data_IF_869731952971
#
_entry.id   IF_869731952971
#
_cell.length_a   1.000
_cell.length_b   1.000
_cell.length_c   1.000
_cell.angle_alpha   90.00
_cell.angle_beta   90.00
_cell.angle_gamma   90.00
#
_symmetry.space_group_name_H-M   'P 1'
#
loop_
_entity.id
_entity.type
_entity.pdbx_description
1 polymer ?
#
# COMPACT_ATOMS: atom_id res chain seq x y z
N UNK A 1 3.53 34.84 -19.85
CA UNK A 1 3.06 35.14 -18.31
C UNK A 1 3.65 34.24 -17.51
N UNK A 2 4.65 34.65 -17.03
CA UNK A 2 5.66 33.27 -16.05
C UNK A 2 6.46 34.24 -14.96
N UNK A 3 5.51 34.33 -14.13
CA UNK A 3 6.07 35.52 -12.70
C UNK A 3 5.76 34.63 -10.96
N UNK A 4 4.79 34.16 -11.34
CA UNK A 4 4.12 33.06 -9.76
C UNK A 4 5.26 31.90 -9.57
N UNK A 5 6.11 31.40 -10.35
CA UNK A 5 6.61 30.28 -10.31
C UNK A 5 8.03 30.54 -9.25
N UNK A 6 8.45 31.66 -8.47
CA UNK A 6 9.42 31.41 -7.70
C UNK A 6 9.59 32.19 -6.53
N UNK A 7 8.28 31.79 -5.90
CA UNK A 7 8.20 32.68 -4.26
C UNK A 7 7.38 31.03 -3.45
N UNK A 8 7.67 29.71 -4.33
CA UNK A 8 7.64 28.17 -3.40
C UNK A 8 8.46 27.41 -3.21
N UNK A 9 9.31 28.06 -2.07
CA UNK A 9 10.25 26.93 -1.47
C UNK A 9 9.81 26.42 -0.77
N UNK A 10 10.03 24.85 -0.88
CA UNK A 10 9.60 24.03 -0.20
C UNK A 10 8.59 23.56 -0.11
N UNK A 11 7.73 23.25 -1.07
CA UNK A 11 6.73 22.98 -0.64
C UNK A 11 6.55 20.36 -0.77
N UNK A 12 7.98 20.54 0.00
CA UNK A 12 7.66 18.93 0.19
C UNK A 12 7.81 19.17 1.49
N UNK A 13 7.21 17.70 2.37
CA UNK A 13 7.40 18.17 3.75
C UNK A 13 8.86 17.30 3.86
N UNK A 14 9.49 18.05 5.03
CA UNK A 14 10.77 17.03 5.16
C UNK A 14 10.53 16.68 6.38
N UNK A 15 11.78 15.39 6.67
CA UNK A 15 11.30 14.84 7.91
C UNK A 15 12.03 15.37 8.72
N UNK A 16 11.06 15.70 9.76
CA UNK A 16 11.59 16.67 11.12
C UNK A 16 12.72 16.22 11.72
N UNK A 17 14.11 17.06 12.13
CA UNK A 17 14.62 16.77 13.26
C UNK A 17 14.12 16.66 14.35
N UNK A 18 14.71 16.66 15.44
CA UNK A 18 14.83 16.23 16.55
C UNK A 18 13.93 17.46 17.09
N UNK A 19 14.76 18.96 16.65
CA UNK A 19 14.13 19.72 17.64
C UNK A 19 12.74 20.39 16.62
N UNK A 20 12.30 19.59 15.41
CA UNK A 20 11.21 20.03 14.76
C UNK A 20 10.14 18.89 15.20
N UNK A 21 10.84 17.93 15.83
CA UNK A 21 9.95 16.82 16.59
C UNK A 21 9.22 17.51 17.97
N UNK A 22 9.85 18.22 18.54
CA UNK A 22 9.19 18.33 19.89
C UNK A 22 8.48 19.38 19.69
N UNK A 23 8.34 20.34 18.87
CA UNK A 23 7.77 21.98 18.27
C UNK A 23 6.59 21.15 17.87
N UNK A 24 6.11 19.53 17.01
CA UNK A 24 4.94 19.56 16.49
C UNK A 24 4.62 18.57 17.30
N UNK A 25 5.35 18.17 18.08
CA UNK A 25 4.52 17.47 19.63
C UNK A 25 3.74 18.92 20.31
N UNK A 26 3.73 20.01 20.96
CA UNK A 26 3.39 20.94 21.00
C UNK A 26 1.88 21.67 20.16
N UNK A 27 1.78 21.62 18.98
CA UNK A 27 0.74 21.93 18.60
C UNK A 27 -0.52 20.95 18.32
N UNK A 28 -1.79 21.31 18.32
CA UNK A 28 -2.93 20.79 17.59
C UNK A 28 -2.81 20.18 16.53
N UNK A 29 -2.82 19.24 16.64
CA UNK A 29 -2.14 18.14 15.61
C UNK A 29 -3.41 18.40 14.21
N UNK A 30 -4.57 18.87 14.44
CA UNK A 30 -5.77 19.39 13.63
C UNK A 30 -5.48 20.50 12.62
N UNK A 31 -4.32 21.47 13.21
CA UNK A 31 -4.31 22.94 12.93
C UNK A 31 -3.80 23.26 11.76
N UNK A 32 -3.04 22.23 11.43
CA UNK A 32 -1.82 22.38 10.12
C UNK A 32 -1.52 21.33 9.42
N UNK A 33 -2.45 20.77 9.48
CA UNK A 33 -2.48 19.24 8.48
C UNK A 33 -3.14 19.68 7.02
N UNK A 34 -2.26 19.99 5.69
CA UNK A 34 -2.63 20.41 4.87
C UNK A 34 -2.38 18.84 4.49
N UNK A 35 -3.22 18.58 2.93
CA UNK A 35 -3.02 17.74 2.24
C UNK A 35 -2.53 18.31 0.44
N UNK A 36 -1.39 17.58 0.28
CA UNK A 36 -0.36 18.42 -1.16
C UNK A 36 -0.64 17.26 -2.54
N UNK A 37 -0.94 17.59 -3.48
CA UNK A 37 -0.35 17.35 -4.80
C UNK A 37 0.15 18.15 -5.43
N UNK A 38 1.49 17.32 -6.30
CA UNK A 38 2.04 18.06 -7.16
C UNK A 38 1.78 17.47 -8.69
N UNK A 39 1.13 18.42 -9.43
CA UNK A 39 0.87 18.11 -10.84
C UNK A 39 1.67 18.38 -12.14
N UNK A 40 2.30 17.51 -12.83
CA UNK A 40 2.93 18.04 -13.92
C UNK A 40 1.72 17.37 -15.08
N UNK A 41 2.25 18.46 -16.16
CA UNK A 41 1.44 17.98 -17.47
C UNK A 41 2.00 18.12 -18.51
N UNK A 42 2.01 17.44 -19.41
CA UNK A 42 2.69 17.65 -21.14
C UNK A 42 1.23 18.35 -21.86
N UNK A 43 1.85 19.02 -22.63
CA UNK A 43 0.55 19.70 -23.48
C UNK A 43 0.47 18.34 -24.33
N UNK A 44 1.14 17.50 -24.63
CA UNK A 44 0.63 15.95 -25.43
C UNK A 44 -0.60 15.27 -24.84
N UNK A 45 -1.73 14.85 -25.22
CA UNK A 45 -2.70 13.69 -24.55
C UNK A 45 -1.90 12.34 -24.06
N UNK A 46 -2.51 11.49 -23.22
CA UNK A 46 -1.60 10.44 -22.69
C UNK A 46 -2.13 9.86 -21.82
N UNK A 47 -1.27 9.06 -20.62
CA UNK A 47 -2.30 8.62 -19.73
C UNK A 47 -1.79 9.54 -18.37
N UNK A 48 -3.02 9.65 -16.97
CA UNK A 48 -3.41 9.88 -16.21
C UNK A 48 -2.59 9.27 -14.71
N UNK A 49 -1.35 9.44 -14.36
CA UNK A 49 -0.88 8.58 -13.47
C UNK A 49 -0.90 9.30 -12.19
N UNK A 50 -1.46 9.05 -11.42
CA UNK A 50 -1.24 9.24 -10.20
C UNK A 50 0.17 8.09 -8.96
N UNK A 51 1.31 8.53 -7.82
CA UNK A 51 1.73 8.02 -7.49
C UNK A 51 1.99 8.45 -6.19
N UNK A 52 1.33 7.55 -5.18
CA UNK A 52 1.07 7.98 -3.82
C UNK A 52 2.09 7.38 -2.81
N UNK A 53 2.89 8.02 -1.42
CA UNK A 53 3.59 7.40 -0.75
C UNK A 53 3.23 7.84 0.74
N UNK A 54 3.19 7.15 1.73
CA UNK A 54 3.05 7.33 3.28
C UNK A 54 1.81 7.29 3.48
N UNK A 55 1.02 6.69 2.89
CA UNK A 55 0.01 6.21 3.34
C UNK A 55 -0.27 5.63 4.59
N UNK A 56 0.80 4.89 5.30
CA UNK A 56 1.60 4.88 6.23
C UNK A 56 2.41 5.78 6.50
N UNK A 57 2.60 6.73 8.17
CA UNK A 57 3.51 7.88 7.98
C UNK A 57 4.82 7.52 8.62
N UNK A 58 4.96 6.11 8.98
CA UNK A 58 6.68 5.36 9.17
C UNK A 58 7.19 4.81 7.68
N UNK A 59 6.08 5.19 6.43
CA UNK A 59 6.41 4.50 5.89
C UNK A 59 7.06 5.58 4.48
N UNK A 60 8.80 5.27 4.39
CA UNK A 60 8.83 6.66 3.74
C UNK A 60 10.06 6.49 2.70
N UNK A 61 10.01 5.69 2.08
CA UNK A 61 10.60 5.36 0.76
C UNK A 61 10.25 6.22 -0.65
N UNK A 62 8.82 5.77 -0.71
CA UNK A 62 8.18 6.28 -1.56
C UNK A 62 8.29 7.90 -1.67
N UNK A 63 7.95 8.70 -0.34
CA UNK A 63 8.36 9.84 -0.21
C UNK A 63 9.53 10.31 -0.60
N UNK A 64 10.53 10.14 -0.28
CA UNK A 64 11.84 10.28 -0.59
C UNK A 64 11.65 10.37 -2.45
N UNK A 65 11.24 9.04 -3.00
CA UNK A 65 11.56 8.87 -4.37
C UNK A 65 10.91 10.07 -5.34
N UNK A 66 10.16 10.29 -4.75
CA UNK A 66 8.94 11.27 -5.25
C UNK A 66 9.45 12.71 -5.08
N UNK A 67 9.69 12.72 -3.88
CA UNK A 67 11.42 13.93 -3.86
C UNK A 67 11.81 14.39 -4.74
N UNK A 68 12.40 13.05 -4.71
CA UNK A 68 13.46 13.36 -6.20
C UNK A 68 12.99 13.87 -7.74
N UNK A 69 11.95 12.71 -8.00
CA UNK A 69 11.23 13.05 -9.24
C UNK A 69 10.65 14.18 -9.39
N UNK A 70 10.34 14.84 -8.32
CA UNK A 70 10.31 16.13 -8.20
C UNK A 70 10.97 17.15 -8.79
N UNK A 71 12.08 17.20 -8.09
CA UNK A 71 13.17 18.12 -8.28
C UNK A 71 14.02 17.49 -9.88
N UNK A 72 14.23 16.29 -9.93
CA UNK A 72 14.23 16.30 -11.94
C UNK A 72 13.33 17.01 -12.68
N UNK A 73 12.49 17.06 -12.45
CA UNK A 73 11.12 17.50 -13.27
C UNK A 73 11.35 18.87 -13.12
N UNK A 74 11.51 19.46 -12.37
CA UNK A 74 11.75 20.73 -12.13
C UNK A 74 13.01 21.27 -12.16
N UNK A 75 14.01 20.21 -12.77
CA UNK A 75 15.34 21.22 -13.60
C UNK A 75 15.50 20.41 -14.53
N UNK A 76 14.24 20.19 -15.10
CA UNK A 76 14.35 19.47 -16.48
C UNK A 76 15.47 18.40 -16.87
N UNK A 77 16.03 18.02 -16.00
CA UNK A 77 16.75 16.87 -16.21
C UNK A 77 15.56 15.33 -16.48
N UNK A 78 14.47 15.51 -16.17
CA UNK A 78 13.46 14.54 -16.26
C UNK A 78 12.37 14.87 -17.55
N UNK A 79 11.87 14.72 -18.35
CA UNK A 79 11.10 15.96 -19.61
C UNK A 79 9.94 14.57 -19.42
N UNK A 80 8.35 15.30 -18.73
CA UNK A 80 7.07 14.32 -19.35
C UNK A 80 6.56 14.55 -20.44
N UNK A 81 6.39 13.70 -21.44
CA UNK A 81 6.79 13.34 -22.83
C UNK A 81 5.13 13.66 -22.96
N UNK A 82 4.34 13.19 -22.43
CA UNK A 82 2.77 12.91 -22.68
C UNK A 82 2.22 12.68 -21.47
N UNK A 83 0.64 13.14 -21.50
CA UNK A 83 -0.43 12.92 -20.51
C UNK A 83 -0.17 13.81 -18.93
N UNK A 84 -0.30 12.79 -17.98
CA UNK A 84 -0.65 13.89 -16.60
C UNK A 84 0.08 13.03 -15.74
N UNK A 85 0.98 13.59 -14.48
CA UNK A 85 1.71 12.55 -13.46
C UNK A 85 1.34 13.50 -12.56
N UNK A 86 0.58 13.05 -11.19
CA UNK A 86 0.05 13.43 -9.65
C UNK A 86 1.03 12.73 -8.84
N UNK A 87 1.81 13.45 -7.91
CA UNK A 87 2.44 13.12 -7.07
C UNK A 87 1.88 13.10 -5.78
N UNK A 88 1.61 12.37 -5.02
CA UNK A 88 1.20 12.72 -3.16
C UNK A 88 2.45 12.05 -2.82
N UNK A 89 3.49 12.93 -1.97
CA UNK A 89 4.43 12.26 -1.17
C UNK A 89 4.16 11.95 0.42
N UNK A 90 3.30 12.73 0.91
CA UNK A 90 2.53 11.93 1.99
C UNK A 90 0.96 12.12 2.07
N UNK A 91 0.59 11.08 1.50
CA UNK A 91 -0.76 10.93 1.49
C UNK A 91 -1.68 10.68 3.11
N UNK A 92 -1.36 10.29 3.74
CA UNK A 92 -1.71 11.02 5.17
C UNK A 92 -0.72 11.68 6.21
N UNK A 93 -0.59 12.67 6.45
CA UNK A 93 0.23 14.13 7.20
C UNK A 93 -0.09 13.86 8.56
N UNK A 94 -1.17 13.50 9.32
CA UNK A 94 -1.39 12.98 10.66
C UNK A 94 -0.69 11.64 10.94
N UNK A 95 -0.93 10.48 10.28
CA UNK A 95 0.34 9.40 10.18
C UNK A 95 1.63 9.85 10.33
N UNK A 96 2.17 10.80 9.41
CA UNK A 96 3.65 11.14 8.95
C UNK A 96 3.63 12.06 10.30
N UNK A 97 3.08 12.71 10.53
CA UNK A 97 3.90 13.83 11.60
C UNK A 97 4.22 13.04 12.85
N UNK A 98 2.97 12.03 13.14
CA UNK A 98 3.43 11.03 14.24
C UNK A 98 4.30 10.24 13.75
N UNK A 99 4.76 10.10 12.89
CA UNK A 99 5.92 8.70 12.67
C UNK A 99 5.44 7.55 12.66
N UNK A 100 4.13 7.17 12.68
CA UNK A 100 3.48 6.04 13.13
C UNK A 100 2.52 5.71 11.30
N UNK A 101 2.11 4.45 12.14
CA UNK A 101 1.33 3.56 10.70
C UNK A 101 0.03 4.13 10.51
N UNK A 102 -0.48 4.96 11.34
CA UNK A 102 -2.22 5.18 11.25
C UNK A 102 -2.22 6.60 11.94
N UNK A 103 -2.82 7.63 11.54
CA UNK A 103 -3.36 8.35 12.71
C UNK A 103 -4.13 8.18 13.40
N UNK A 104 -5.39 8.60 12.92
CA UNK A 104 -6.91 7.68 13.77
C UNK A 104 -7.21 6.03 14.06
N UNK A 105 -7.33 5.58 12.43
CA UNK A 105 -7.13 4.40 11.89
C UNK A 105 -6.04 4.48 10.93
N UNK A 106 -6.62 3.00 10.33
CA UNK A 106 -5.50 2.64 8.72
C UNK A 106 -6.26 2.89 7.69
N UNK A 107 -5.80 4.18 6.86
CA UNK A 107 -6.18 4.48 5.86
C UNK A 107 -6.67 3.60 4.80
N UNK A 108 -5.30 2.87 4.78
CA UNK A 108 -5.32 1.70 3.61
C UNK A 108 -6.99 0.49 3.93
N UNK A 109 -7.52 0.93 4.68
CA UNK A 109 -8.79 0.21 5.15
C UNK A 109 -10.04 1.10 5.36
N UNK A 110 -11.41 0.91 4.89
CA UNK A 110 -12.73 1.35 4.42
C UNK A 110 -11.89 2.71 3.42
N UNK A 111 -11.35 2.99 2.77
CA UNK A 111 -11.21 4.18 1.89
C UNK A 111 -12.36 4.23 1.01
N UNK A 112 -12.88 5.15 1.38
CA UNK A 112 -14.53 5.28 0.38
C UNK A 112 -14.38 7.02 1.43
N UNK A 113 -15.45 7.54 -0.14
CA UNK A 113 -16.00 9.15 0.34
C UNK A 113 -17.12 8.72 1.87
N UNK A 114 -17.06 9.76 2.35
CA UNK A 114 -17.92 9.57 4.03
C UNK A 114 -18.58 11.10 4.25
N UNK A 115 -19.71 11.33 3.88
CA UNK A 115 -20.52 12.38 4.07
C UNK A 115 -20.21 13.09 5.59
N UNK A 116 -20.14 12.11 6.47
CA UNK A 116 -20.30 12.56 7.83
C UNK A 116 -18.67 11.94 8.28
N UNK A 117 -17.32 12.96 8.40
CA UNK A 117 -16.21 12.24 8.44
C UNK A 117 -15.83 11.98 10.32
N UNK A 118 -15.92 10.29 10.81
CA UNK A 118 -15.73 10.74 11.71
C UNK A 118 -14.36 10.15 12.67
N UNK A 119 -13.54 10.36 11.36
CA UNK A 119 -11.61 10.18 12.36
C UNK A 119 -10.66 11.12 10.82
N UNK A 120 -9.95 11.06 11.16
CA UNK A 120 -8.72 11.94 10.43
C UNK A 120 -9.28 11.49 8.75
N UNK A 121 -8.96 10.21 8.80
CA UNK A 121 -8.73 9.40 7.55
C UNK A 121 -10.41 9.50 6.64
N UNK A 122 -11.11 9.80 7.22
CA UNK A 122 -12.61 9.44 6.42
C UNK A 122 -11.81 11.18 6.11
N UNK A 123 -11.53 12.11 5.82
CA UNK A 123 -11.47 13.68 5.82
C UNK A 123 -10.04 13.05 4.72
N UNK A 124 -9.22 12.84 4.71
CA UNK A 124 -7.73 11.89 3.92
C UNK A 124 -8.78 11.73 2.56
N UNK A 125 -9.88 10.31 2.83
CA UNK A 125 -10.22 9.43 2.01
C UNK A 125 -11.46 10.73 1.17
N UNK A 126 -12.22 11.62 1.69
CA UNK A 126 -12.96 12.55 1.07
C UNK A 126 -12.07 13.45 0.20
N UNK A 127 -11.06 13.47 0.22
CA UNK A 127 -9.83 14.31 -0.58
C UNK A 127 -9.53 13.59 -1.66
N UNK A 128 -8.51 12.26 -1.31
CA UNK A 128 -8.05 11.28 -1.98
C UNK A 128 -9.10 10.32 -3.33
N UNK A 129 -9.91 10.06 -2.29
CA UNK A 129 -10.96 9.37 -3.55
C UNK A 129 -11.40 9.78 -4.75
N UNK A 130 -11.61 11.46 -4.86
CA UNK A 130 -11.94 12.45 -6.12
C UNK A 130 -10.59 12.44 -6.94
N UNK A 131 -9.66 12.18 -6.07
CA UNK A 131 -7.95 12.64 -6.84
C UNK A 131 -7.98 10.93 -7.41
N UNK A 132 -8.21 10.13 -7.03
CA UNK A 132 -7.80 8.93 -7.87
C UNK A 132 -8.73 8.29 -9.11
N UNK A 133 -10.03 8.91 -9.04
CA UNK A 133 -10.88 8.68 -10.13
C UNK A 133 -10.36 9.92 -11.32
N UNK A 134 -9.91 10.72 -10.92
CA UNK A 134 -9.26 11.41 -11.96
C UNK A 134 -8.32 10.80 -12.97
N UNK A 135 -7.61 9.65 -12.40
CA UNK A 135 -6.35 8.84 -12.95
C UNK A 135 -6.77 7.90 -14.00
N UNK A 136 -5.65 7.22 -14.67
CA UNK A 136 -5.75 5.82 -14.94
C UNK A 136 -5.43 4.94 -14.28
N UNK A 137 -4.60 5.09 -13.41
CA UNK A 137 -3.57 3.96 -12.81
C UNK A 137 -2.94 4.54 -11.54
N UNK A 138 -2.67 3.78 -10.87
CA UNK A 138 -1.81 4.30 -9.27
C UNK A 138 -1.06 3.52 -9.57
N UNK A 139 0.32 4.00 -8.70
CA UNK A 139 1.11 3.04 -8.25
C UNK A 139 1.64 3.62 -7.14
N UNK A 140 0.88 2.67 -5.85
CA UNK A 140 1.03 2.99 -4.52
C UNK A 140 1.99 2.39 -3.61
N UNK A 141 3.40 3.49 -3.14
CA UNK A 141 4.32 3.30 -2.55
C UNK A 141 4.77 3.26 -0.81
N UNK A 142 4.86 1.78 -0.88
CA UNK A 142 4.97 1.19 0.55
C UNK A 142 6.04 0.78 1.16
N UNK A 143 6.36 0.43 2.15
CA UNK A 143 7.33 -0.54 2.86
C UNK A 143 6.91 -1.67 4.56
N UNK A 144 7.55 -2.51 4.67
CA UNK A 144 6.90 -3.65 5.54
C UNK A 144 7.99 -3.45 6.70
N UNK A 145 7.65 -3.90 7.82
CA UNK A 145 8.51 -4.29 8.96
C UNK A 145 9.26 -5.51 8.84
N UNK A 146 8.82 -6.68 8.53
CA UNK A 146 9.63 -7.68 8.55
C UNK A 146 9.71 -8.70 6.77
N UNK A 147 11.05 -8.47 6.74
CA UNK A 147 12.06 -9.11 5.24
C UNK A 147 13.01 -8.30 4.84
N UNK A 148 12.90 -8.34 3.48
CA UNK A 148 14.59 -7.61 2.97
C UNK A 148 14.05 -7.18 1.32
N UNK A 149 12.97 -8.07 0.74
CA UNK A 149 12.89 -8.27 -0.88
C UNK A 149 12.00 -7.55 -1.01
N UNK A 150 12.11 -6.26 -1.47
CA UNK A 150 10.78 -5.85 -2.46
C UNK A 150 9.59 -6.82 -3.17
N UNK A 151 8.56 -6.60 -2.87
CA UNK A 151 7.76 -7.26 -4.06
C UNK A 151 6.25 -6.33 -3.97
N UNK A 152 5.34 -6.63 -4.90
CA UNK A 152 4.44 -5.89 -5.79
C UNK A 152 3.27 -6.44 -5.44
N UNK A 153 1.95 -5.99 -4.99
CA UNK A 153 0.83 -6.31 -4.76
C UNK A 153 0.06 -5.82 -5.83
N UNK A 154 -0.57 -6.59 -6.78
CA UNK A 154 -1.55 -6.23 -7.85
C UNK A 154 -3.16 -7.08 -7.61
N UNK A 155 -3.97 -6.44 -8.34
CA UNK A 155 -5.75 -7.25 -8.67
C UNK A 155 -5.80 -8.03 -8.73
N UNK A 156 -6.77 -8.80 -9.01
CA UNK A 156 -7.51 -10.20 -8.74
C UNK A 156 -7.93 -10.28 -10.55
N UNK A 157 -7.60 -11.42 -10.71
CA UNK A 157 -8.62 -11.17 -12.86
C UNK A 157 -9.66 -10.61 -12.68
N UNK A 158 -9.87 -10.13 -14.21
CA UNK A 158 -10.92 -9.23 -14.62
C UNK A 158 -12.09 -10.10 -14.23
N UNK A 159 -13.30 -9.53 -13.06
CA UNK A 159 -14.22 -9.67 -13.00
C UNK A 159 -15.70 -8.89 -12.91
N UNK A 160 -16.61 -9.31 -12.20
CA UNK A 160 -18.01 -8.42 -12.15
C UNK A 160 -18.56 -8.98 -10.38
N UNK A 161 -17.29 -8.58 -9.77
CA UNK A 161 -17.79 -9.14 -8.24
C UNK A 161 -17.97 -7.21 -7.40
N UNK A 162 -19.39 -7.52 -6.99
CA UNK A 162 -19.41 -6.69 -5.67
C UNK A 162 -18.40 -5.62 -5.38
N UNK A 163 -17.34 -7.06 -4.51
CA UNK A 163 -16.22 -6.16 -3.55
C UNK A 163 -15.49 -5.21 -4.13
N UNK A 164 -14.99 -6.00 -5.59
CA UNK A 164 -13.39 -5.54 -6.32
C UNK A 164 -14.06 -6.10 -7.43
N UNK A 165 -14.68 -4.95 -8.40
CA UNK A 165 -14.97 -5.45 -10.06
C UNK A 165 -13.83 -4.90 -10.67
N UNK A 166 -13.27 -5.62 -11.40
CA UNK A 166 -12.06 -5.59 -12.27
C UNK A 166 -11.72 -5.93 -14.18
N UNK A 167 -11.25 -4.53 -14.53
CA UNK A 167 -11.52 -4.90 -16.02
C UNK A 167 -10.32 -4.52 -16.99
N UNK A 168 -8.98 -4.51 -16.08
CA UNK A 168 -7.73 -4.14 -16.53
C UNK A 168 -6.78 -4.73 -16.13
N UNK A 169 -6.73 -6.36 -15.69
CA UNK A 169 -5.74 -7.15 -14.94
C UNK A 169 -4.46 -7.03 -16.26
N UNK A 170 -4.51 -7.63 -17.08
CA UNK A 170 -3.69 -7.76 -18.21
C UNK A 170 -2.84 -6.07 -18.36
N UNK A 171 -2.91 -5.24 -18.79
CA UNK A 171 -2.90 -4.21 -17.94
C UNK A 171 -1.86 -3.70 -16.80
N UNK A 172 -2.45 -4.06 -16.02
CA UNK A 172 -2.07 -4.18 -14.20
C UNK A 172 -0.96 -5.17 -14.20
N UNK A 173 -0.76 -6.50 -14.99
CA UNK A 173 0.05 -7.37 -14.68
C UNK A 173 1.12 -6.98 -15.75
N UNK A 174 1.05 -6.47 -16.77
CA UNK A 174 2.03 -5.92 -17.93
C UNK A 174 2.59 -4.93 -17.68
N UNK A 175 2.53 -3.73 -16.53
CA UNK A 175 2.96 -2.67 -15.57
C UNK A 175 3.37 -3.69 -13.96
N UNK A 176 2.67 -4.16 -13.71
CA UNK A 176 3.80 -4.91 -12.92
C UNK A 176 5.25 -5.55 -12.80
N UNK A 177 4.94 -6.63 -14.10
CA UNK A 177 6.13 -7.25 -14.33
C UNK A 177 7.30 -6.34 -14.65
N UNK A 178 7.13 -5.19 -14.80
CA UNK A 178 8.17 -4.54 -15.20
C UNK A 178 8.81 -3.33 -14.06
N UNK A 179 8.07 -2.96 -12.83
CA UNK A 179 8.33 -2.21 -11.94
C UNK A 179 10.31 -2.65 -11.44
N UNK A 180 10.67 -3.74 -11.69
CA UNK A 180 11.75 -4.06 -11.21
C UNK A 180 11.90 -4.72 -9.46
N UNK A 181 10.85 -5.39 -9.50
CA UNK A 181 10.81 -6.55 -8.14
C UNK A 181 11.03 -7.81 -9.06
N UNK A 182 11.18 -8.93 -7.96
CA UNK A 182 10.67 -10.32 -9.03
C UNK A 182 9.57 -10.47 -8.15
N UNK A 183 9.03 -10.42 -6.75
CA UNK A 183 7.92 -11.22 -6.17
C UNK A 183 6.62 -10.56 -6.27
N UNK A 184 6.12 -11.15 -6.38
CA UNK A 184 4.35 -10.35 -6.73
C UNK A 184 3.14 -11.53 -5.84
N UNK A 185 2.24 -10.37 -5.39
CA UNK A 185 1.27 -11.18 -4.44
C UNK A 185 -0.23 -11.09 -4.89
N UNK A 186 -0.87 -11.68 -4.87
CA UNK A 186 -2.44 -11.30 -5.17
C UNK A 186 -3.45 -11.74 -4.54
N UNK A 187 -4.62 -11.35 -4.42
CA UNK A 187 -5.75 -11.74 -3.55
C UNK A 187 -5.55 -11.73 -2.35
N UNK A 188 -5.58 -10.05 -1.94
CA UNK A 188 -5.44 -9.86 -0.87
C UNK A 188 -6.98 -9.56 -0.60
N UNK A 189 -7.83 -8.45 -1.33
CA UNK A 189 -9.16 -8.38 -0.75
C UNK A 189 -10.31 -9.44 -0.51
N UNK A 190 -9.88 -10.91 -1.28
CA UNK A 190 -10.77 -12.20 -1.50
C UNK A 190 -10.35 -12.65 -0.22
N UNK A 191 -8.86 -12.85 0.43
CA UNK A 191 -8.27 -13.54 1.30
C UNK A 191 -9.08 -12.64 2.48
N UNK A 192 -8.68 -11.23 2.57
CA UNK A 192 -9.21 -10.43 3.56
C UNK A 192 -10.60 -10.89 3.96
N UNK A 193 -12.02 -10.86 3.05
CA UNK A 193 -13.02 -11.17 3.09
C UNK A 193 -13.33 -12.53 3.80
N UNK A 194 -12.30 -13.76 3.41
CA UNK A 194 -12.45 -15.12 4.29
C UNK A 194 -12.32 -14.46 5.76
N UNK A 195 -11.25 -13.91 6.03
CA UNK A 195 -10.85 -13.96 7.22
C UNK A 195 -12.38 -13.13 7.89
N UNK A 196 -13.02 -12.37 7.59
CA UNK A 196 -14.22 -11.56 8.02
C UNK A 196 -15.45 -12.46 8.42
N UNK A 197 -15.86 -13.13 7.07
CA UNK A 197 -16.43 -14.02 7.25
C UNK A 197 -15.96 -15.71 8.76
N UNK A 198 -14.29 -15.36 8.55
CA UNK A 198 -14.12 -16.59 10.02
C UNK A 198 -14.73 -16.04 11.31
N UNK A 199 -14.02 -14.48 11.24
CA UNK A 199 -14.77 -13.72 12.63
C UNK A 199 -16.10 -13.41 12.54
N UNK A 200 -17.07 -13.35 11.81
CA UNK A 200 -18.62 -13.51 11.84
C UNK A 200 -18.72 -14.53 12.97
N UNK A 201 -18.12 -16.01 12.17
CA UNK A 201 -18.97 -17.04 12.48
C UNK A 201 -18.21 -17.25 13.81
N UNK A 202 -17.00 -17.05 14.51
CA UNK A 202 -16.06 -16.88 15.61
C UNK A 202 -17.13 -16.30 16.76
N UNK A 203 -17.47 -14.92 16.07
CA UNK A 203 -18.59 -14.06 17.10
C UNK A 203 -19.90 -14.96 17.79
N UNK A 204 -20.20 -15.25 16.63
CA UNK A 204 -21.47 -16.30 16.81
C UNK A 204 -21.56 -17.35 17.40
N UNK A 205 -20.58 -17.96 17.91
CA UNK A 205 -20.23 -19.34 18.77
C UNK A 205 -19.43 -18.43 20.04
N UNK A 206 -19.21 -17.36 20.15
CA UNK A 206 -18.73 -16.84 21.71
C UNK A 206 -16.95 -17.61 21.92
N UNK A 207 -16.43 -17.43 20.36
CA UNK A 207 -15.36 -17.75 20.96
C UNK A 207 -14.24 -16.42 20.42
N UNK A 208 -15.14 -15.34 20.03
CA UNK A 208 -14.30 -14.09 20.55
C UNK A 208 -15.31 -12.59 20.67
N UNK A 209 -14.83 -11.97 21.37
CA UNK A 209 -15.11 -10.60 21.74
C UNK A 209 -15.82 -9.57 20.84
N UNK A 210 -17.25 -9.22 20.28
CA UNK A 210 -17.45 -8.10 19.42
C UNK A 210 -16.88 -6.64 19.39
N UNK A 211 -16.44 -6.32 20.35
CA UNK A 211 -15.64 -5.11 20.99
C UNK A 211 -14.63 -4.39 19.93
N UNK A 212 -14.14 -5.65 19.12
CA UNK A 212 -12.23 -6.23 18.89
C UNK A 212 -12.33 -6.38 17.78
N UNK A 213 -13.19 -6.36 17.32
CA UNK A 213 -13.73 -7.32 15.31
C UNK A 213 -14.32 -6.55 14.16
N UNK A 214 -14.04 -6.61 12.90
CA UNK A 214 -14.94 -6.12 12.20
C UNK A 214 -15.17 -7.49 11.28
N UNK A 215 -15.81 -7.35 10.68
CA UNK A 215 -16.39 -8.84 10.07
C UNK A 215 -17.19 -7.70 8.74
N UNK A 216 -16.99 -6.81 8.30
CA UNK A 216 -17.27 -6.08 7.19
C UNK A 216 -16.56 -6.24 6.18
N UNK A 217 -16.51 -6.86 5.25
CA UNK A 217 -15.51 -7.17 3.82
C UNK A 217 -15.37 -5.78 3.50
N UNK A 218 -15.69 -4.49 3.03
CA UNK A 218 -15.66 -4.14 2.24
C UNK A 218 -14.75 -3.12 3.10
N UNK A 219 -14.71 -3.17 4.95
CA UNK A 219 -13.60 -2.78 5.62
C UNK A 219 -12.34 -3.31 4.87
N UNK A 220 -11.52 -4.21 4.19
CA UNK A 220 -10.50 -4.61 3.52
C UNK A 220 -10.13 -3.68 2.21
N UNK A 221 -11.16 -2.74 1.62
CA UNK A 221 -10.46 -1.39 0.86
C UNK A 221 -9.56 -0.14 0.82
N UNK A 222 -8.64 -0.24 0.61
CA UNK A 222 -7.69 0.27 0.71
C UNK A 222 -7.91 0.85 -0.64
N UNK A 223 -6.16 1.92 -0.87
CA UNK A 223 -6.14 2.83 -2.51
C UNK A 223 -6.43 2.07 -3.56
N UNK A 224 -5.57 0.39 -3.75
CA UNK A 224 -5.81 0.19 -4.46
C UNK A 224 -7.27 -1.05 -5.42
N UNK A 225 -7.63 -1.09 -4.50
CA UNK A 225 -8.92 -1.68 -4.35
C UNK A 225 -9.67 -0.84 -4.82
N UNK A 226 -10.10 1.09 -3.90
CA UNK A 226 -10.96 2.14 -4.46
C UNK A 226 -10.79 1.73 -6.31
N UNK A 227 -9.13 2.23 -6.39
CA UNK A 227 -8.82 2.80 -7.78
C UNK A 227 -9.15 1.94 -8.56
N UNK A 228 -9.37 0.67 -8.12
CA UNK A 228 -9.52 -0.36 -9.40
C UNK A 228 -11.53 -0.25 -9.29
N UNK A 229 -12.20 -0.14 -8.38
CA UNK A 229 -13.46 0.15 -8.06
C UNK A 229 -14.29 1.20 -8.83
N UNK A 230 -13.19 2.18 -9.34
CA UNK A 230 -13.46 3.44 -10.23
C UNK A 230 -12.92 3.08 -11.56
N UNK A 231 -12.69 1.94 -12.13
CA UNK A 231 -11.97 1.83 -13.29
C UNK A 231 -10.50 1.89 -13.76
N UNK A 232 -9.35 2.42 -12.61
CA UNK A 232 -8.38 1.95 -13.02
C UNK A 232 -7.79 1.34 -12.69
N UNK A 233 -6.23 1.12 -13.35
CA UNK A 233 -4.97 -0.12 -12.52
C UNK A 233 -4.31 0.90 -11.46
N UNK A 234 -4.07 -0.45 -10.26
CA UNK A 234 -3.29 0.35 -9.45
C UNK A 234 -2.57 -1.20 -8.64
N UNK A 235 -1.43 -0.19 -8.86
CA UNK A 235 -0.04 -1.65 -7.75
C UNK A 235 0.38 -1.01 -6.78
N UNK A 236 0.29 -2.19 -5.53
CA UNK A 236 0.96 -1.52 -4.20
C UNK A 236 2.44 -2.06 -4.52
N UNK A 237 3.25 -1.14 -4.57
CA UNK A 237 4.81 -1.97 -4.48
C UNK A 237 5.19 -1.59 -2.91
N UNK A 238 6.02 -2.65 -2.27
CA UNK A 238 6.01 -2.95 -1.16
C UNK A 238 7.81 -2.65 -1.09
N UNK A 239 8.45 -1.83 -1.19
CA UNK A 239 9.54 -1.24 -1.63
C UNK A 239 10.83 -2.00 -0.86
N UNK A 240 10.55 -3.06 0.47
CA UNK A 240 11.32 -3.46 1.09
C UNK A 240 11.24 -2.97 2.98
N UNK A 241 11.91 -3.21 3.91
CA UNK A 241 12.10 -2.80 5.13
C UNK A 241 12.26 -1.71 5.63
N UNK A 242 11.66 -0.63 6.36
CA UNK A 242 11.25 0.44 6.51
C UNK A 242 12.67 0.98 6.88
N UNK A 243 13.16 0.72 7.36
CA UNK A 243 14.89 1.17 7.40
C UNK A 243 15.80 0.51 6.88
N UNK A 244 15.96 -0.18 5.82
CA UNK A 244 16.65 -0.01 4.49
C UNK A 244 16.87 1.01 3.90
N UNK A 245 17.95 1.58 3.12
CA UNK A 245 17.79 2.55 2.78
C UNK A 245 17.79 2.19 1.60
N UNK A 246 18.07 1.35 0.70
CA UNK A 246 17.95 0.41 -0.43
C UNK A 246 16.35 1.00 -1.18
N UNK A 247 15.07 0.82 -0.20
CA UNK A 247 14.28 0.86 -0.35
C UNK A 247 13.79 2.58 -1.19
N UNK A 248 14.05 3.24 -1.03
CA UNK A 248 14.36 4.71 -1.87
C UNK A 248 14.76 4.45 -3.17
N UNK A 249 15.85 3.97 -3.71
CA UNK A 249 16.12 3.47 -4.93
C UNK A 249 14.91 2.50 -5.27
N UNK A 250 15.10 1.84 -5.29
CA UNK A 250 13.64 0.57 -5.52
C UNK A 250 11.99 1.55 -5.85
N UNK A 251 12.01 2.23 -5.05
CA UNK A 251 10.69 2.87 -5.18
C UNK A 251 10.73 3.87 -6.56
N UNK A 252 11.99 5.24 -6.25
CA UNK A 252 12.36 5.91 -7.55
C UNK A 252 12.32 4.86 -8.85
N UNK A 253 13.34 4.33 -9.21
CA UNK A 253 13.34 2.90 -10.11
C UNK A 253 11.94 2.36 -10.65
N UNK A 254 10.94 2.52 -9.77
CA UNK A 254 9.29 1.94 -9.99
C UNK A 254 8.67 3.08 -10.42
N UNK A 255 8.98 4.48 -10.08
CA UNK A 255 8.28 5.30 -10.39
C UNK A 255 8.87 5.35 -12.08
N UNK A 256 10.00 5.86 -12.52
CA UNK A 256 10.45 5.95 -13.65
C UNK A 256 9.87 4.71 -14.77
N UNK A 257 9.87 3.12 -14.08
CA UNK A 257 10.00 2.36 -14.57
C UNK A 257 8.09 2.30 -15.21
N UNK A 258 7.41 2.92 -14.14
CA UNK A 258 6.07 3.07 -14.76
C UNK A 258 5.84 4.03 -15.62
N UNK A 259 6.62 4.53 -15.66
CA UNK A 259 6.40 5.85 -16.48
C UNK A 259 6.81 6.05 -17.96
N UNK A 260 7.69 4.81 -18.27
CA UNK A 260 8.81 4.70 -19.03
C UNK A 260 7.61 3.06 -19.74
N UNK A 261 6.99 2.38 -18.94
CA UNK A 261 5.78 1.58 -19.39
C UNK A 261 4.65 2.04 -20.01
N UNK A 262 4.40 3.72 -19.78
CA UNK A 262 3.44 3.86 -20.42
C UNK A 262 3.60 5.23 -20.96
N UNK A 263 4.94 5.02 -21.92
CA UNK A 263 5.16 6.40 -22.69
C UNK A 263 5.35 7.73 -22.46
N UNK A 264 5.55 8.05 -20.94
CA UNK A 264 5.66 9.23 -20.51
C UNK A 264 6.69 9.40 -20.48
N UNK A 265 8.23 8.97 -20.27
CA UNK A 265 9.56 9.51 -19.90
C UNK A 265 10.31 8.94 -21.62
N UNK A 266 10.82 9.38 -22.04
CA UNK A 266 11.88 8.84 -23.06
C UNK A 266 12.73 7.67 -22.76
N UNK A 267 12.88 6.28 -23.65
CA UNK A 267 13.95 5.65 -23.31
C UNK A 267 13.28 3.99 -23.68
N UNK A 268 13.92 3.29 -23.65
CA UNK A 268 12.99 1.76 -23.49
C UNK A 268 12.34 1.53 -22.86
N UNK A 269 11.44 0.77 -23.40
CA UNK A 269 10.31 -0.22 -22.09
C UNK A 269 11.01 -0.54 -21.70
N UNK A 270 10.56 -0.61 -20.37
CA UNK A 270 11.68 -1.81 -19.10
C UNK A 270 10.84 -3.28 -19.64
N UNK A 271 11.94 -4.35 -19.48
CA UNK A 271 11.64 -5.40 -20.05
C UNK A 271 10.90 -6.13 -18.65
N UNK A 272 10.29 -6.77 -18.83
CA UNK A 272 9.31 -7.91 -18.03
C UNK A 272 9.98 -8.68 -17.28
N UNK A 273 10.05 -9.13 -15.85
CA UNK A 273 11.39 -9.92 -15.21
C UNK A 273 10.56 -11.05 -16.04
N UNK A 274 11.71 -12.13 -16.42
CA UNK A 274 11.71 -13.45 -17.02
C UNK A 274 11.21 -14.39 -15.90
N UNK A 275 11.41 -14.23 -14.77
CA UNK A 275 10.46 -15.02 -14.04
C UNK A 275 10.19 -15.07 -12.36
N UNK A 276 9.09 -14.31 -12.58
CA UNK A 276 8.25 -14.16 -11.48
C UNK A 276 8.17 -14.93 -10.19
N UNK A 277 8.46 -14.86 -9.05
CA UNK A 277 7.88 -15.45 -7.79
C UNK A 277 6.51 -14.82 -7.49
N UNK A 278 5.09 -15.45 -8.05
CA UNK A 278 3.97 -15.20 -7.86
C UNK A 278 3.34 -16.58 -6.79
N UNK A 279 2.77 -15.62 -5.67
CA UNK A 279 2.22 -16.06 -4.65
C UNK A 279 0.99 -15.39 -4.71
N UNK A 280 -0.30 -16.36 -4.28
CA UNK A 280 -1.81 -16.22 -4.29
C UNK A 280 -1.84 -16.26 -2.48
N UNK A 281 -2.28 -15.03 -1.87
CA UNK A 281 -3.28 -15.27 -0.47
C UNK A 281 -4.28 -16.17 -0.22
N UNK A 282 -4.01 -17.36 0.54
CA UNK A 282 -5.85 -17.93 0.59
C UNK A 282 -5.93 -17.98 2.11
N UNK A 283 -5.28 -17.27 2.94
CA UNK A 283 -5.70 -17.15 4.15
C UNK A 283 -5.38 -15.98 5.15
N UNK A 284 -5.99 -15.81 6.05
CA UNK A 284 -5.57 -14.80 6.89
C UNK A 284 -5.88 -15.19 8.24
N UNK A 285 -4.81 -14.71 9.19
CA UNK A 285 -4.80 -14.76 10.94
C UNK A 285 -5.23 -13.76 11.63
N UNK A 286 -5.93 -13.39 12.77
CA UNK A 286 -6.11 -12.12 13.36
C UNK A 286 -4.95 -12.83 14.68
N UNK A 287 -4.88 -11.38 15.30
CA UNK A 287 -4.38 -11.33 17.19
C UNK A 287 -5.79 -11.24 17.26
N UNK A 288 -6.10 -11.89 18.42
CA UNK A 288 -7.17 -11.79 19.16
C UNK A 288 -6.83 -11.20 20.86
N UNK A 289 -5.28 -11.55 20.80
CA UNK A 289 -5.35 -11.35 22.44
C UNK A 289 -3.67 -10.54 22.27
N UNK A 290 -3.20 -9.82 22.91
CA UNK A 290 -2.32 -9.64 23.08
C UNK A 290 -0.77 -10.67 24.02
N UNK A 291 -1.50 -11.48 24.17
CA UNK A 291 -0.23 -12.61 24.85
C UNK A 291 -0.47 -13.83 24.08
N UNK A 292 -1.07 -13.41 22.53
CA UNK A 292 -1.31 -14.54 20.87
C UNK A 292 0.82 -13.88 20.92
N UNK A 293 1.07 -15.13 20.64
CA UNK A 293 2.43 -15.25 20.01
C UNK A 293 3.02 -16.30 19.07
N UNK A 294 3.85 -15.65 18.46
CA UNK A 294 4.10 -16.70 17.01
C UNK A 294 5.46 -17.86 17.87
N UNK A 295 5.32 -18.51 17.13
CA UNK A 295 6.53 -20.04 17.56
C UNK A 295 8.08 -19.66 17.46
N UNK A 296 8.07 -18.61 16.30
CA UNK A 296 9.48 -18.13 15.92
C UNK A 296 9.04 -16.64 15.25
N UNK A 297 10.59 -15.72 15.22
CA UNK A 297 10.61 -14.68 14.27
C UNK A 297 10.33 -14.96 12.79
N UNK A 298 8.86 -15.19 12.73
CA UNK A 298 8.64 -15.26 11.26
C UNK A 298 8.96 -14.00 10.53
N UNK A 299 9.29 -14.38 9.06
CA UNK A 299 9.64 -13.08 7.66
C UNK A 299 8.86 -13.42 6.70
N UNK A 300 8.19 -12.37 6.34
CA UNK A 300 7.64 -12.27 4.78
C UNK A 300 8.55 -13.18 4.01
N UNK A 301 7.84 -14.27 3.39
CA UNK A 301 8.00 -15.21 2.66
C UNK A 301 8.77 -16.40 3.33
N UNK A 302 8.89 -16.15 4.36
CA UNK A 302 9.33 -17.44 5.24
C UNK A 302 8.54 -18.91 4.77
N UNK A 303 8.94 -20.11 4.13
CA UNK A 303 7.92 -21.23 3.53
C UNK A 303 7.53 -21.75 5.53
N UNK A 304 6.56 -22.07 5.32
CA UNK A 304 6.43 -23.38 5.93
C UNK A 304 5.93 -24.52 6.05
N UNK A 305 5.82 -25.36 6.71
CA UNK A 305 5.04 -27.02 5.93
C UNK A 305 3.91 -27.59 6.84
N UNK A 306 3.08 -28.27 6.41
CA UNK A 306 1.95 -28.72 6.55
C UNK A 306 1.92 -29.21 8.13
N UNK A 307 1.54 -28.70 8.94
CA UNK A 307 1.16 -29.37 10.56
C UNK A 307 2.45 -28.57 11.06
N UNK A 308 3.01 -27.46 10.55
CA UNK A 308 4.57 -26.64 11.51
C UNK A 308 3.85 -25.24 11.93
N UNK A 309 3.82 -25.63 13.37
CA UNK A 309 3.31 -24.67 14.34
C UNK A 309 4.09 -22.98 14.12
N UNK A 310 2.55 -22.36 13.59
CA UNK A 310 3.00 -20.63 13.35
C UNK A 310 3.10 -20.20 14.75
N UNK A 311 2.08 -20.55 15.73
CA UNK A 311 1.95 -19.56 17.05
C UNK A 311 0.79 -20.09 18.05
N UNK A 312 1.06 -19.41 19.15
CA UNK A 312 0.09 -19.76 20.10
C UNK A 312 -0.51 -19.03 20.22
N UNK A 313 -1.97 -18.70 21.04
CA UNK A 313 -2.94 -18.24 21.16
C UNK A 313 -3.32 -17.63 22.95
N UNK A 314 -3.12 -17.32 23.18
CA UNK A 314 -3.70 -16.92 24.92
C UNK A 314 -3.93 -17.84 25.38
N UNK A 315 -5.31 -18.38 25.20
CA UNK A 315 -5.61 -19.44 25.14
C UNK A 315 -5.17 -20.81 25.83
N UNK A 316 -3.92 -20.65 25.04
CA UNK A 316 -3.12 -22.07 24.98
C UNK A 316 -3.28 -23.37 23.38
N UNK A 317 -4.15 -22.40 22.64
CA UNK A 317 -4.57 -23.07 21.66
C UNK A 317 -3.52 -22.76 20.92
N UNK A 318 -2.97 -23.63 19.23
CA UNK A 318 -1.69 -23.83 18.73
C UNK A 318 -2.33 -23.53 17.46
N UNK A 319 -1.75 -23.02 16.99
CA UNK A 319 -2.13 -22.40 15.26
C UNK A 319 -1.51 -23.30 14.27
N UNK A 320 -1.33 -24.03 13.83
CA UNK A 320 -0.77 -24.91 12.96
C UNK A 320 -0.82 -24.63 11.09
N UNK A 321 0.29 -24.76 10.30
CA UNK A 321 -0.09 -24.26 9.02
C UNK A 321 -0.96 -25.59 8.37
N UNK A 322 -1.99 -25.54 7.66
CA UNK A 322 -2.86 -25.74 7.32
C UNK A 322 -2.50 -26.74 6.22
N UNK A 323 -1.68 -26.50 5.44
CA UNK A 323 -0.97 -27.15 3.93
C UNK A 323 0.32 -26.28 3.97
N UNK A 324 1.56 -27.05 3.13
CA UNK A 324 2.72 -26.12 2.71
C UNK A 324 2.79 -24.83 2.21
N UNK A 325 3.21 -24.09 3.11
CA UNK A 325 2.87 -22.43 2.49
C UNK A 325 3.84 -21.47 2.94
N UNK A 326 3.88 -19.95 2.41
CA UNK A 326 4.39 -19.10 3.15
C UNK A 326 4.21 -18.03 3.99
N UNK A 327 4.62 -17.64 5.02
CA UNK A 327 3.99 -16.65 5.76
C UNK A 327 4.16 -15.46 5.19
N UNK A 328 3.40 -14.36 4.96
CA UNK A 328 3.27 -13.09 4.44
C UNK A 328 2.96 -12.24 5.69
N UNK A 329 3.85 -11.16 5.30
CA UNK A 329 3.34 -9.60 6.56
C UNK A 329 3.27 -10.66 8.30
N UNK A 330 4.04 -11.07 8.56
CA UNK A 330 4.14 -11.48 10.15
C UNK A 330 4.23 -10.23 11.02
N UNK A 331 3.35 -10.26 11.90
CA UNK A 331 3.02 -8.37 12.99
C UNK A 331 3.10 -8.83 14.59
N UNK A 332 4.29 -9.26 14.86
CA UNK A 332 4.12 -9.49 16.25
C UNK A 332 3.66 -8.18 16.88
N UNK A 333 3.43 -7.03 16.24
CA UNK A 333 2.98 -6.11 17.08
C UNK A 333 1.59 -5.42 16.57
N UNK A 334 0.50 -6.38 16.10
CA UNK A 334 -0.55 -6.14 15.90
C UNK A 334 -1.14 -6.29 16.99
N UNK A 335 -2.04 -5.11 17.05
CA UNK A 335 -3.45 -5.18 18.48
C UNK A 335 -4.37 -6.10 17.81
N UNK A 336 -4.96 -6.40 19.07
CA UNK A 336 -6.24 -7.31 19.34
C UNK A 336 -7.16 -6.91 18.11
N UNK A 337 -7.64 -8.15 17.21
CA UNK A 337 -8.20 -7.56 16.43
C UNK A 337 -7.76 -7.29 15.11
N UNK A 338 -6.59 -7.07 14.73
CA UNK A 338 -5.99 -6.59 13.35
C UNK A 338 -5.23 -7.77 12.99
N UNK A 339 -4.86 -7.77 11.62
CA UNK A 339 -4.75 -9.29 10.81
C UNK A 339 -3.00 -9.16 11.64
N UNK A 340 -2.65 -10.38 12.15
CA UNK A 340 -1.89 -10.80 12.40
C UNK A 340 -0.85 -11.67 11.27
N UNK A 341 -0.83 -12.27 10.73
CA UNK A 341 -0.19 -12.93 9.31
C UNK A 341 -1.09 -13.21 8.31
N UNK A 342 -0.74 -13.05 7.30
CA UNK A 342 -1.25 -14.40 6.19
C UNK A 342 -0.39 -15.41 5.60
N UNK A 343 -1.55 -16.42 4.78
CA UNK A 343 -0.26 -17.41 4.36
C UNK A 343 -0.69 -17.62 2.58
N UNK A 344 0.02 -17.11 1.84
CA UNK A 344 0.49 -17.45 0.48
C UNK A 344 0.93 -19.11 0.06
N UNK A 345 0.52 -18.86 -1.08
CA UNK A 345 0.87 -20.59 -1.94
C UNK A 345 1.10 -20.05 -3.55
N UNK A 346 2.34 -20.74 -3.81
CA UNK A 346 2.78 -20.40 -5.43
C UNK A 346 1.15 -20.17 -6.27
N UNK A 347 1.15 -18.91 -6.93
CA UNK A 347 0.48 -19.14 -7.89
C UNK A 347 0.68 -18.98 -8.99
N UNK A 348 -0.68 -19.18 -9.87
CA UNK A 348 -0.26 -19.34 -11.85
C UNK A 348 -0.57 -18.42 -12.42
N UNK A 349 -0.41 -17.28 -12.46
CA UNK A 349 -0.71 -15.58 -12.26
C UNK A 349 0.54 -15.33 -12.92
N UNK A 350 0.38 -13.93 -14.00
CA UNK A 350 1.31 -13.67 -14.61
C UNK A 350 2.32 -14.29 -15.83
N UNK A 351 1.46 -15.30 -16.43
CA UNK A 351 2.01 -16.12 -17.49
C UNK A 351 3.09 -17.17 -16.88
N UNK A 352 2.83 -17.86 -16.03
CA UNK A 352 3.50 -19.75 -15.10
C UNK A 352 2.62 -20.29 -15.62
#
# INVERSE_FOLDING_TARGET
MSKDLHQQGNYLPTLPNASQRALTEQLPIEAELAFHVLRFQSPRPGPRLIVTAAVHGNETHGSFAIQRIVQQLISSELQLLCGHLSLVPVTNPKAWRLQRRQGDRNLNRRLMPCAEPLDYEDHVANWLCPLLKEHDGLLDLHSFQSGDQAFALFGPSNNQSDLEPFALADQEEAIALRLGCKRYVYGWLDTYAKGMARRARELQEGLIEQASVNTDPSYGIGTTEYMRSVGGWAITLECGQHDNPGGREIAYEAIINTMKCLGMLAGPKPQAVAKPEVMGLFDVFDRYDSHDSFAKDWKSFDPIKQGELIGKRASGALIYAPEDAYVIFPNSKAQPGQEWFYLARPGGRLGM
#
